data_IF_490984237213
#
_entry.id   IF_490984237213
#
_cell.length_a   1.000
_cell.length_b   1.000
_cell.length_c   1.000
_cell.angle_alpha   90.00
_cell.angle_beta   90.00
_cell.angle_gamma   90.00
#
_symmetry.space_group_name_H-M   'P 1'
#
loop_
_entity.id
_entity.type
_entity.pdbx_description
1 polymer ?
#
# COMPACT_ATOMS: atom_id res chain seq x y z
N UNK A 1 -25.58 -19.12 36.45
CA UNK A 1 -25.37 -18.84 35.27
C UNK A 1 -25.18 -17.68 34.51
N UNK A 2 -23.99 -16.79 34.19
CA UNK A 2 -24.68 -15.54 33.50
C UNK A 2 -24.14 -15.93 31.68
N UNK A 3 -25.33 -15.60 31.29
CA UNK A 3 -25.25 -15.53 29.45
C UNK A 3 -24.62 -13.86 29.12
N UNK A 4 -23.15 -14.13 29.16
CA UNK A 4 -22.25 -12.90 28.56
C UNK A 4 -22.57 -13.30 26.76
N UNK A 5 -23.69 -12.53 26.79
CA UNK A 5 -23.81 -11.86 25.47
C UNK A 5 -22.57 -11.80 24.36
N UNK A 6 -21.93 -12.78 24.20
CA UNK A 6 -20.96 -12.33 22.55
C UNK A 6 -21.52 -11.44 22.25
N UNK A 7 -20.80 -9.92 21.95
CA UNK A 7 -21.20 -9.06 21.57
C UNK A 7 -20.65 -9.56 19.95
N UNK A 8 -21.17 -9.88 19.08
CA UNK A 8 -21.35 -9.89 17.38
C UNK A 8 -20.96 -9.15 17.17
N UNK A 9 -19.70 -8.49 17.09
CA UNK A 9 -19.05 -7.38 16.69
C UNK A 9 -18.93 -7.88 15.20
N UNK A 10 -19.79 -7.39 13.99
CA UNK A 10 -19.54 -7.75 12.93
C UNK A 10 -18.38 -6.26 12.34
N UNK A 11 -17.24 -7.03 11.65
CA UNK A 11 -16.29 -5.55 11.46
C UNK A 11 -17.11 -4.68 9.88
N UNK A 12 -16.61 -3.48 10.52
CA UNK A 12 -17.07 -2.49 9.48
C UNK A 12 -16.31 -3.17 8.10
N UNK A 13 -17.52 -3.22 6.89
CA UNK A 13 -17.17 -3.13 5.63
C UNK A 13 -16.99 -2.30 4.51
N UNK A 14 -16.13 -2.26 3.83
CA UNK A 14 -15.90 -1.30 2.64
C UNK A 14 -17.48 -0.85 2.05
N UNK A 15 -18.95 -1.75 2.08
CA UNK A 15 -20.14 -1.26 1.35
C UNK A 15 -20.59 -0.88 2.79
N UNK A 16 -20.41 -1.09 4.32
CA UNK A 16 -20.73 -0.27 5.18
C UNK A 16 -20.31 1.06 5.01
N UNK A 17 -19.11 1.09 5.33
CA UNK A 17 -18.23 2.16 5.29
C UNK A 17 -18.70 3.53 4.11
N UNK A 18 -19.40 2.92 2.88
CA UNK A 18 -19.37 3.57 1.57
C UNK A 18 -21.11 4.88 1.91
N UNK A 19 -21.77 3.06 2.77
CA UNK A 19 -23.63 3.62 2.87
C UNK A 19 -23.73 4.61 3.32
N UNK A 20 -24.95 5.78 2.87
CA UNK A 20 -24.50 6.79 2.99
C UNK A 20 -25.78 7.08 4.23
N UNK A 21 -25.60 8.33 4.70
CA UNK A 21 -26.85 8.77 6.20
C UNK A 21 -27.49 9.77 5.78
N UNK A 22 -28.39 9.87 6.23
CA UNK A 22 -29.59 11.07 5.96
C UNK A 22 -28.78 12.22 5.55
N UNK A 23 -27.85 12.83 6.22
CA UNK A 23 -26.97 13.98 6.39
C UNK A 23 -26.46 14.05 4.86
N UNK A 24 -25.31 13.02 4.83
CA UNK A 24 -24.45 12.69 3.59
C UNK A 24 -25.26 12.96 2.60
N UNK A 25 -26.80 11.95 2.53
CA UNK A 25 -27.65 12.19 0.95
C UNK A 25 -28.24 13.38 0.77
N UNK A 26 -28.69 14.57 2.12
CA UNK A 26 -28.92 15.95 1.97
C UNK A 26 -28.02 16.72 1.86
N UNK A 27 -26.67 16.48 2.12
CA UNK A 27 -25.16 17.25 1.28
C UNK A 27 -25.08 17.06 -0.28
N UNK A 28 -25.32 15.56 -1.08
CA UNK A 28 -25.04 15.28 -1.76
C UNK A 28 -26.11 15.80 -2.65
N UNK A 29 -27.71 16.00 -2.24
CA UNK A 29 -28.63 17.04 -3.00
C UNK A 29 -27.90 18.32 -3.28
N UNK A 30 -27.55 18.85 -2.20
CA UNK A 30 -27.58 20.30 -2.11
C UNK A 30 -26.20 20.65 -3.58
N UNK A 31 -25.51 19.24 -3.36
CA UNK A 31 -24.48 19.86 -4.57
C UNK A 31 -24.71 19.87 -5.62
N UNK A 32 -25.82 18.66 -6.12
CA UNK A 32 -26.19 18.74 -7.48
C UNK A 32 -27.08 19.65 -7.75
N UNK A 33 -28.11 19.86 -6.95
CA UNK A 33 -28.15 21.31 -7.05
C UNK A 33 -27.91 23.10 -7.32
N UNK A 34 -26.60 22.94 -7.03
CA UNK A 34 -25.58 24.01 -6.87
C UNK A 34 -25.73 24.83 -5.82
N UNK A 35 -26.49 24.50 -4.53
CA UNK A 35 -26.40 25.06 -3.20
C UNK A 35 -25.95 25.02 -2.07
N UNK A 36 -24.64 23.93 -2.52
CA UNK A 36 -23.53 23.51 -1.76
C UNK A 36 -22.83 24.83 -1.51
N UNK A 37 -23.12 25.35 -0.06
CA UNK A 37 -21.52 26.67 -0.02
C UNK A 37 -19.98 25.81 0.39
N UNK A 38 -19.44 26.02 -0.71
CA UNK A 38 -18.12 25.36 -1.09
C UNK A 38 -16.61 26.02 0.22
N UNK A 39 -17.54 27.60 -0.16
CA UNK A 39 -16.27 28.27 0.39
C UNK A 39 -16.32 27.84 2.35
N UNK A 40 -17.86 28.26 2.30
CA UNK A 40 -17.99 27.74 3.69
C UNK A 40 -17.65 26.27 4.15
N UNK A 41 -18.17 25.51 3.70
CA UNK A 41 -17.64 24.06 3.72
C UNK A 41 -16.17 24.25 4.05
N UNK A 42 -15.24 24.41 3.36
CA UNK A 42 -13.64 24.58 3.37
C UNK A 42 -13.56 24.81 4.51
N UNK A 43 -13.86 26.24 4.66
CA UNK A 43 -13.27 27.47 5.46
C UNK A 43 -13.22 26.81 7.27
N UNK A 44 -14.60 26.11 7.21
CA UNK A 44 -14.41 25.43 8.73
C UNK A 44 -13.11 24.50 8.94
N UNK A 45 -12.77 24.69 10.31
CA UNK A 45 -11.42 23.98 10.68
C UNK A 45 -12.30 22.21 10.81
N UNK A 46 -11.50 21.40 9.65
CA UNK A 46 -11.28 19.83 9.86
C UNK A 46 -10.44 19.31 10.62
N UNK A 47 -10.91 18.33 10.83
CA UNK A 47 -10.25 17.35 11.64
C UNK A 47 -10.00 16.00 11.22
N UNK A 48 -9.32 14.74 11.64
CA UNK A 48 -9.39 13.74 11.51
C UNK A 48 -10.92 13.01 11.44
N UNK A 49 -11.32 13.26 12.03
CA UNK A 49 -12.78 12.60 12.02
C UNK A 49 -14.28 13.03 10.38
N UNK A 50 -13.34 14.23 10.15
CA UNK A 50 -13.79 14.90 9.18
C UNK A 50 -13.64 13.90 8.25
N UNK A 51 -12.70 13.04 8.06
CA UNK A 51 -12.19 12.52 6.95
C UNK A 51 -12.83 11.06 6.25
N UNK A 52 -13.79 10.53 6.85
CA UNK A 52 -14.31 9.41 6.82
C UNK A 52 -15.78 10.09 5.84
N UNK A 53 -16.16 11.41 6.16
CA UNK A 53 -17.38 11.93 5.65
C UNK A 53 -16.79 12.32 4.35
N UNK A 54 -15.49 13.28 3.94
CA UNK A 54 -14.78 13.50 3.03
C UNK A 54 -14.61 12.88 1.70
N UNK A 55 -14.12 11.47 2.06
CA UNK A 55 -14.19 10.16 1.37
C UNK A 55 -15.07 9.54 1.08
N UNK A 56 -16.03 9.62 1.97
CA UNK A 56 -17.46 8.98 1.41
C UNK A 56 -18.56 9.96 0.19
N UNK A 57 -18.16 11.07 0.59
CA UNK A 57 -19.21 12.11 -0.22
C UNK A 57 -18.12 12.65 -1.56
N UNK A 58 -16.71 12.18 -2.00
CA UNK A 58 -15.54 12.12 -2.78
C UNK A 58 -16.06 10.76 -3.46
N UNK A 59 -16.41 9.96 -2.80
CA UNK A 59 -16.88 8.20 -3.30
C UNK A 59 -18.35 8.85 -3.99
N UNK A 60 -19.16 9.16 -3.77
CA UNK A 60 -20.65 9.68 -4.27
C UNK A 60 -21.18 10.50 -5.06
N UNK A 61 -19.88 12.02 -5.20
CA UNK A 61 -20.19 12.81 -6.33
C UNK A 61 -18.81 12.85 -7.17
N UNK A 62 -18.48 12.59 -8.31
CA UNK A 62 -17.28 13.26 -9.08
C UNK A 62 -17.67 15.15 -9.05
N UNK A 63 -18.48 15.83 -8.73
CA UNK A 63 -18.76 17.31 -8.31
C UNK A 63 -17.40 17.47 -7.44
N UNK A 64 -17.88 17.01 -6.12
CA UNK A 64 -17.53 17.03 -4.70
C UNK A 64 -16.03 16.90 -4.82
N UNK A 65 -15.63 15.89 -5.20
CA UNK A 65 -14.13 15.33 -5.55
C UNK A 65 -13.60 16.63 -6.46
N UNK A 66 -14.23 16.71 -7.60
CA UNK A 66 -12.96 17.55 -8.09
C UNK A 66 -13.27 19.49 -7.33
N UNK A 67 -14.40 19.37 -6.29
CA UNK A 67 -14.37 20.87 -5.65
C UNK A 67 -12.85 20.35 -4.44
N UNK A 68 -12.99 18.65 -3.96
CA UNK A 68 -11.48 18.60 -3.11
C UNK A 68 -10.45 19.07 -3.43
N UNK A 69 -10.22 18.79 -5.27
CA UNK A 69 -8.88 18.61 -5.87
C UNK A 69 -8.43 20.36 -6.13
N UNK A 70 -9.28 21.08 -5.90
CA UNK A 70 -8.81 22.45 -6.26
C UNK A 70 -7.65 22.80 -4.97
N UNK A 71 -6.70 23.78 -5.73
CA UNK A 71 -5.23 23.85 -5.12
C UNK A 71 -5.56 24.83 -3.83
N UNK A 72 -6.47 25.43 -3.60
CA UNK A 72 -7.33 25.86 -2.71
C UNK A 72 -7.18 25.81 -1.41
N UNK A 73 -7.37 24.38 -1.65
CA UNK A 73 -7.69 23.06 -0.29
C UNK A 73 -6.45 22.16 0.25
N UNK A 74 -5.63 22.06 -0.91
CA UNK A 74 -3.97 21.15 -0.85
C UNK A 74 -3.49 21.37 0.73
N UNK A 75 -3.33 22.58 1.53
CA UNK A 75 -2.74 22.57 2.40
C UNK A 75 -3.69 22.26 3.62
N UNK A 76 -5.12 21.87 3.46
CA UNK A 76 -6.33 21.56 4.23
C UNK A 76 -5.91 20.15 4.14
N UNK A 77 -5.90 19.92 3.11
CA UNK A 77 -5.42 18.29 3.33
C UNK A 77 -3.75 17.58 3.29
N UNK A 78 -2.85 18.39 3.02
CA UNK A 78 -1.79 18.13 3.64
C UNK A 78 -1.75 18.26 5.42
N UNK A 79 -2.64 19.23 5.79
CA UNK A 79 -2.52 19.12 7.34
C UNK A 79 -3.15 17.81 7.61
N UNK A 80 -4.24 17.57 7.51
CA UNK A 80 -4.67 15.97 7.46
C UNK A 80 -4.65 15.36 7.26
N UNK A 81 -3.36 14.95 6.08
CA UNK A 81 -2.30 13.59 5.83
C UNK A 81 -1.56 14.04 7.03
N UNK A 82 -0.95 14.79 7.57
CA UNK A 82 0.02 14.62 8.47
C UNK A 82 -0.54 14.31 10.04
N UNK A 83 -1.45 14.87 10.51
CA UNK A 83 -2.03 14.39 11.37
C UNK A 83 -2.57 12.79 11.67
N UNK A 84 -3.17 12.21 9.94
CA UNK A 84 -3.97 11.36 9.94
C UNK A 84 -2.13 10.09 10.32
N UNK A 85 -1.17 10.65 10.12
CA UNK A 85 0.12 9.76 10.45
C UNK A 85 0.07 9.55 11.58
N UNK A 86 -0.19 10.33 13.00
CA UNK A 86 -0.05 10.14 13.83
C UNK A 86 -1.04 8.58 14.55
N UNK A 87 -2.13 9.14 13.61
CA UNK A 87 -3.15 8.15 14.32
C UNK A 87 -2.75 6.51 13.71
N UNK A 88 -2.34 6.59 12.14
CA UNK A 88 -2.12 5.64 12.02
C UNK A 88 -0.80 5.07 12.49
N UNK A 89 0.22 5.60 12.68
CA UNK A 89 1.40 5.04 13.49
C UNK A 89 1.19 4.78 15.61
N UNK A 90 -0.11 5.02 15.86
CA UNK A 90 -0.48 4.79 17.03
C UNK A 90 0.05 2.51 17.15
N UNK A 91 -0.18 2.04 15.93
CA UNK A 91 -0.38 0.67 16.13
C UNK A 91 1.15 0.60 15.93
N UNK A 92 2.17 0.99 15.81
CA UNK A 92 3.67 1.24 15.74
C UNK A 92 4.05 1.06 16.98
N UNK A 93 5.63 1.08 17.21
CA UNK A 93 6.39 1.03 18.27
C UNK A 93 6.36 2.60 18.43
N UNK A 94 6.36 2.90 17.57
CA UNK A 94 6.71 5.14 17.90
C UNK A 94 5.96 5.85 16.59
N UNK A 95 4.98 6.52 17.47
CA UNK A 95 4.30 7.49 16.91
C UNK A 95 5.20 8.79 16.09
N UNK A 96 4.85 8.82 14.67
CA UNK A 96 5.41 9.63 13.82
C UNK A 96 4.16 10.58 12.51
N UNK A 97 4.68 11.34 12.90
CA UNK A 97 3.56 12.40 12.42
C UNK A 97 4.21 12.19 10.52
N UNK A 98 3.26 12.17 10.00
CA UNK A 98 3.60 12.28 8.62
C UNK A 98 4.28 13.49 7.97
N UNK A 99 5.22 13.68 7.43
CA UNK A 99 5.52 14.94 7.01
C UNK A 99 5.04 15.99 5.50
N UNK A 100 4.89 16.40 5.23
CA UNK A 100 4.06 17.55 4.24
C UNK A 100 4.85 17.41 2.79
N UNK A 101 4.39 17.30 2.08
CA UNK A 101 5.01 17.17 0.63
C UNK A 101 4.00 17.87 -0.22
N UNK A 102 4.71 18.30 -1.03
CA UNK A 102 4.38 19.73 -1.85
C UNK A 102 4.37 19.24 -3.52
N UNK A 103 4.25 18.25 -4.03
CA UNK A 103 4.08 17.75 -5.27
C UNK A 103 3.58 16.68 -5.45
N UNK A 104 2.10 16.39 -4.52
CA UNK A 104 1.94 14.99 -4.79
C UNK A 104 0.46 15.70 -4.81
N UNK A 105 -0.69 14.38 -4.62
CA UNK A 105 -2.41 14.82 -4.61
C UNK A 105 -2.67 14.54 -3.66
N UNK A 106 -2.57 15.39 -2.46
CA UNK A 106 -2.35 15.01 -0.58
C UNK A 106 -3.87 15.01 -0.63
N UNK A 107 -5.04 15.41 -1.74
CA UNK A 107 -6.24 15.05 -1.16
C UNK A 107 -6.19 13.12 -1.51
N UNK A 108 -5.61 12.95 -2.49
CA UNK A 108 -5.88 11.40 -2.54
C UNK A 108 -5.55 10.26 -1.99
N UNK A 109 -3.75 10.73 -1.74
CA UNK A 109 -3.12 9.89 -0.53
C UNK A 109 -3.79 10.06 0.79
N UNK A 110 -4.08 11.19 0.89
CA UNK A 110 -5.00 11.52 2.39
C UNK A 110 -6.39 10.14 2.75
N UNK A 111 -6.52 9.99 1.65
CA UNK A 111 -8.39 8.87 0.99
C UNK A 111 -7.62 7.84 1.16
N UNK A 112 -6.00 7.18 0.23
CA UNK A 112 -5.72 6.02 0.52
C UNK A 112 -5.58 5.69 2.00
N UNK A 113 -4.58 6.83 2.37
CA UNK A 113 -4.34 6.22 4.20
C UNK A 113 -5.06 5.91 4.96
N UNK A 114 -6.29 6.66 4.73
CA UNK A 114 -7.62 6.67 5.77
C UNK A 114 -8.36 5.17 5.40
N UNK A 115 -8.60 5.00 4.38
CA UNK A 115 -8.61 3.01 3.71
C UNK A 115 -7.79 2.36 4.24
N UNK A 116 -6.61 2.84 4.44
CA UNK A 116 -5.84 1.67 4.69
C UNK A 116 -5.37 2.09 6.66
N UNK A 117 -6.11 2.69 7.04
CA UNK A 117 -6.67 3.17 8.66
C UNK A 117 -7.27 1.98 8.88
N UNK A 118 -8.78 2.21 8.22
CA UNK A 118 -9.91 1.33 8.58
C UNK A 118 -9.59 -0.08 8.32
N UNK A 119 -8.82 -0.53 7.19
CA UNK A 119 -8.01 -1.73 7.32
C UNK A 119 -7.50 -2.13 8.54
N UNK A 120 -6.63 -1.90 8.94
CA UNK A 120 -5.83 -2.05 10.19
C UNK A 120 -6.44 -1.85 11.54
N UNK A 121 -7.86 -0.89 11.26
CA UNK A 121 -8.86 -1.01 12.40
C UNK A 121 -9.46 -2.82 12.67
N UNK A 122 -9.60 -2.97 11.22
CA UNK A 122 -10.74 -4.24 11.33
C UNK A 122 -9.26 -5.35 11.80
N UNK A 123 -7.99 -5.28 11.47
CA UNK A 123 -6.78 -6.44 11.97
C UNK A 123 -6.40 -6.39 13.10
N UNK A 124 -7.03 -5.57 13.92
CA UNK A 124 -6.88 -5.41 15.29
C UNK A 124 -7.64 -6.25 16.30
N UNK A 125 -9.13 -6.30 15.10
CA UNK A 125 -10.06 -7.35 15.53
C UNK A 125 -9.64 -8.98 14.92
N UNK A 126 -8.76 -9.19 14.89
CA UNK A 126 -9.05 -10.52 13.86
C UNK A 126 -7.30 -10.67 13.31
N UNK A 127 -6.25 -10.05 14.51
CA UNK A 127 -4.85 -10.43 14.31
C UNK A 127 -4.20 -11.62 13.98
N UNK A 128 -4.91 -12.68 13.87
CA UNK A 128 -3.51 -14.25 12.84
C UNK A 128 -4.20 -14.22 11.51
N UNK A 129 -4.66 -13.51 10.93
CA UNK A 129 -5.54 -13.14 9.57
C UNK A 129 -5.62 -12.15 8.74
N UNK A 130 -5.93 -12.30 7.45
CA UNK A 130 -6.15 -11.56 6.70
C UNK A 130 -8.06 -12.11 6.14
N UNK A 131 -8.60 -10.74 6.54
CA UNK A 131 -9.74 -10.65 6.32
C UNK A 131 -10.33 -10.48 4.89
N UNK A 132 -11.25 -10.91 4.42
CA UNK A 132 -11.97 -10.60 3.37
C UNK A 132 -12.40 -8.70 3.16
N UNK A 133 -12.60 -7.99 4.63
CA UNK A 133 -13.18 -6.80 4.78
C UNK A 133 -11.85 -5.55 4.76
N UNK A 134 -10.82 -6.26 5.24
CA UNK A 134 -9.79 -5.50 5.70
C UNK A 134 -8.89 -5.98 3.86
N UNK A 135 -8.86 -6.88 3.27
CA UNK A 135 -8.25 -7.26 1.94
C UNK A 135 -9.41 -6.34 0.89
N UNK A 136 -10.88 -5.76 0.87
CA UNK A 136 -11.21 -5.52 0.31
C UNK A 136 -10.85 -3.05 0.67
N UNK A 137 -11.02 -3.21 1.63
CA UNK A 137 -10.29 -2.02 2.08
C UNK A 137 -9.05 -1.49 1.50
N UNK A 138 -7.51 -2.62 1.92
CA UNK A 138 -6.89 -2.25 1.05
C UNK A 138 -6.64 -2.17 0.00
N UNK A 139 -7.85 -3.03 -1.31
CA UNK A 139 -7.52 -2.74 -2.57
C UNK A 139 -8.22 -1.53 -2.88
N UNK A 140 -9.02 -0.66 -2.32
CA UNK A 140 -9.79 0.92 -2.47
C UNK A 140 -8.61 1.53 -1.91
N UNK A 141 -7.98 1.27 -0.69
CA UNK A 141 -7.05 2.29 -0.73
C UNK A 141 -5.73 2.20 -1.85
N UNK A 142 -5.69 1.12 -2.16
CA UNK A 142 -4.25 1.21 -3.49
C UNK A 142 -5.10 2.16 -4.63
N UNK A 143 -5.78 2.12 -4.70
CA UNK A 143 -6.35 2.79 -6.00
C UNK A 143 -6.21 4.38 -5.88
N UNK A 144 -6.34 4.67 -4.68
CA UNK A 144 -5.71 5.90 -3.92
C UNK A 144 -4.22 6.19 -3.83
N UNK A 145 -3.34 5.45 -4.03
CA UNK A 145 -1.83 4.84 -4.35
C UNK A 145 -1.43 5.09 -2.52
N UNK A 146 -2.38 4.47 -1.62
CA UNK A 146 -1.61 4.06 -0.56
C UNK A 146 -0.05 3.18 -0.87
N UNK A 147 0.78 3.64 -0.64
CA UNK A 147 1.59 2.44 -0.35
C UNK A 147 1.78 1.64 0.79
N UNK A 148 1.51 2.08 2.28
CA UNK A 148 0.95 0.96 3.10
C UNK A 148 0.00 0.09 2.49
N UNK A 149 -0.83 0.23 1.97
CA UNK A 149 -1.76 -0.87 1.71
C UNK A 149 -1.33 -1.37 0.89
N UNK A 150 -0.47 -1.09 -0.41
CA UNK A 150 -0.04 -2.09 -1.92
C UNK A 150 0.85 -2.72 -0.61
N UNK A 151 1.91 -2.46 0.45
CA UNK A 151 2.98 -3.50 1.02
C UNK A 151 2.10 -4.35 1.81
N UNK A 152 1.01 -4.23 2.37
CA UNK A 152 0.29 -5.30 3.03
C UNK A 152 -0.11 -5.78 2.31
N UNK A 153 -1.02 -5.61 1.05
CA UNK A 153 -1.38 -6.81 0.39
C UNK A 153 -0.44 -7.35 0.05
N UNK A 154 0.76 -6.73 -0.60
CA UNK A 154 1.86 -7.96 -1.21
C UNK A 154 2.13 -8.82 -0.26
N UNK A 155 2.37 -8.67 1.22
CA UNK A 155 2.55 -9.54 1.93
C UNK A 155 1.20 -10.47 2.35
N UNK A 156 0.11 -10.64 2.50
CA UNK A 156 -0.93 -11.19 1.99
C UNK A 156 -0.32 -12.29 0.73
N UNK A 157 -0.38 -11.68 -0.38
CA UNK A 157 0.27 -12.71 -1.45
C UNK A 157 1.31 -13.62 -1.52
N UNK A 158 1.87 -13.19 -0.66
CA UNK A 158 4.05 -13.73 0.09
C UNK A 158 3.26 -14.43 0.81
N UNK A 159 2.39 -14.57 1.92
CA UNK A 159 2.05 -15.41 2.56
C UNK A 159 0.95 -16.59 1.99
N UNK A 160 0.11 -16.12 1.35
CA UNK A 160 -0.65 -17.17 0.53
C UNK A 160 0.38 -18.01 -0.42
N UNK A 161 1.38 -17.37 -1.08
CA UNK A 161 2.29 -18.27 -1.99
C UNK A 161 3.03 -19.19 -0.99
N UNK A 162 3.58 -19.13 -0.05
CA UNK A 162 4.20 -19.41 1.21
C UNK A 162 3.46 -21.06 1.61
N UNK A 163 2.35 -20.59 1.95
CA UNK A 163 1.66 -21.92 2.52
C UNK A 163 1.06 -22.31 1.42
N UNK A 164 0.86 -22.50 0.46
CA UNK A 164 0.30 -22.92 -0.33
C UNK A 164 -1.14 -22.68 -0.95
N UNK A 165 -1.60 -21.57 0.25
CA UNK A 165 -3.25 -21.38 0.46
C UNK A 165 -3.93 -20.84 -0.50
N UNK A 166 -4.18 -21.42 -2.11
CA UNK A 166 -4.49 -21.49 -2.98
C UNK A 166 -6.34 -21.52 -3.27
N UNK A 167 -6.98 -19.94 -3.54
CA UNK A 167 -8.79 -20.33 -4.26
C UNK A 167 -8.57 -20.92 -5.70
N UNK A 168 -9.96 -21.44 -5.88
CA UNK A 168 -10.02 -22.40 -7.40
C UNK A 168 -9.58 -21.00 -8.28
N UNK A 169 -9.06 -21.64 -9.28
CA UNK A 169 -8.30 -20.44 -10.68
C UNK A 169 -7.23 -19.63 -9.98
N UNK A 170 -6.82 -20.04 -8.75
CA UNK A 170 -5.55 -18.78 -8.51
C UNK A 170 -4.02 -20.00 -8.11
N UNK A 171 -3.12 -19.64 -8.74
CA UNK A 171 -1.55 -20.05 -8.68
C UNK A 171 -0.48 -18.93 -8.05
N UNK A 172 0.38 -19.30 -7.90
CA UNK A 172 1.69 -18.45 -7.17
C UNK A 172 2.08 -17.76 -7.61
N UNK A 173 2.21 -17.80 -9.60
CA UNK A 173 3.09 -17.07 -10.15
C UNK A 173 1.96 -15.78 -10.22
N UNK A 174 0.98 -16.34 -10.46
CA UNK A 174 -0.45 -15.49 -10.90
C UNK A 174 0.11 -14.23 -9.66
N UNK A 175 -0.35 -14.81 -8.21
CA UNK A 175 -0.08 -14.13 -7.15
C UNK A 175 1.04 -12.51 -7.13
N UNK A 176 2.34 -13.77 -7.20
CA UNK A 176 3.33 -12.84 -7.65
C UNK A 176 3.37 -11.78 -8.58
N UNK A 177 3.15 -12.00 -9.54
CA UNK A 177 2.66 -10.82 -10.73
C UNK A 177 1.86 -10.12 -10.24
N UNK A 178 0.57 -10.45 -9.72
CA UNK A 178 -0.20 -9.12 -8.70
C UNK A 178 0.49 -8.19 -8.07
N UNK A 179 1.48 -8.79 -7.19
CA UNK A 179 1.89 -8.49 -6.22
C UNK A 179 3.43 -7.05 -7.10
N UNK A 180 3.64 -7.57 -8.28
CA UNK A 180 4.82 -7.22 -8.94
C UNK A 180 3.86 -5.78 -9.74
N UNK A 181 2.72 -6.29 -10.57
CA UNK A 181 1.68 -5.26 -11.01
C UNK A 181 1.12 -4.47 -9.86
N UNK A 182 0.94 -3.84 -9.08
CA UNK A 182 0.83 -3.64 -7.71
C UNK A 182 1.61 -2.58 -7.42
N UNK A 183 3.32 -3.07 -7.31
CA UNK A 183 4.05 -2.49 -6.53
C UNK A 183 5.09 -1.10 -7.86
N UNK A 184 4.41 -1.92 -8.90
CA UNK A 184 4.83 -1.07 -10.83
C UNK A 184 3.87 -0.07 -10.74
N UNK A 185 2.83 0.18 -10.29
CA UNK A 185 2.61 1.43 -10.58
C UNK A 185 3.24 2.77 -10.93
N UNK A 186 3.15 3.18 -11.77
CA UNK A 186 3.76 4.42 -12.04
C UNK A 186 2.99 5.57 -10.91
N UNK A 187 2.24 5.95 -10.81
CA UNK A 187 1.54 6.83 -9.92
C UNK A 187 2.17 6.48 -8.26
N UNK A 188 2.06 5.69 -8.15
CA UNK A 188 2.77 4.88 -6.71
C UNK A 188 4.52 5.38 -6.68
N UNK A 189 5.36 4.63 -7.91
CA UNK A 189 6.87 5.15 -8.04
C UNK A 189 7.49 6.74 -8.23
N UNK A 190 5.75 7.42 -9.03
CA UNK A 190 6.15 8.78 -9.12
C UNK A 190 6.46 9.43 -7.73
N UNK A 191 5.21 8.63 -6.64
CA UNK A 191 4.94 9.55 -5.22
C UNK A 191 5.89 9.64 -4.55
N UNK A 192 6.56 8.03 -4.58
CA UNK A 192 7.28 7.47 -2.98
C UNK A 192 8.68 7.02 -3.62
N UNK A 193 8.84 7.11 -4.95
CA UNK A 193 10.48 7.30 -5.33
C UNK A 193 10.91 5.91 -4.72
N UNK A 194 11.91 6.21 -4.23
CA UNK A 194 12.94 5.36 -3.79
C UNK A 194 12.02 3.75 -2.97
N UNK A 195 11.33 4.56 -1.63
CA UNK A 195 10.83 3.55 -1.04
C UNK A 195 9.92 2.01 -1.80
N UNK A 196 8.88 3.12 -2.92
CA UNK A 196 8.12 2.00 -3.49
C UNK A 196 8.91 1.62 -4.93
N UNK A 197 10.41 1.63 -5.67
CA UNK A 197 11.14 1.32 -5.90
C UNK A 197 11.99 -0.40 -5.33
N UNK A 198 11.89 -0.02 -3.74
CA UNK A 198 12.73 -1.07 -2.69
C UNK A 198 10.92 -1.91 -3.06
N UNK A 199 9.93 -1.51 -2.82
CA UNK A 199 8.43 -2.41 -2.39
C UNK A 199 8.19 -3.37 -4.14
N UNK A 200 8.95 -2.68 -5.17
CA UNK A 200 9.33 -3.45 -6.18
C UNK A 200 10.40 -4.22 -6.73
N UNK A 201 11.41 -4.06 -6.21
CA UNK A 201 12.57 -4.38 -5.80
C UNK A 201 12.36 -5.98 -5.27
N UNK A 202 11.73 -5.75 -3.85
CA UNK A 202 10.62 -7.20 -3.31
C UNK A 202 10.05 -7.75 -3.49
N UNK A 203 9.42 -7.27 -4.41
CA UNK A 203 8.12 -7.87 -5.70
C UNK A 203 9.11 -9.28 -6.76
N UNK A 204 10.02 -8.51 -7.04
CA UNK A 204 10.75 -8.84 -8.06
C UNK A 204 11.56 -10.32 -7.48
N UNK A 205 11.84 -10.02 -6.36
CA UNK A 205 12.66 -10.78 -5.56
C UNK A 205 11.99 -12.21 -5.07
N UNK A 206 10.86 -11.84 -4.68
CA UNK A 206 10.28 -13.10 -4.37
C UNK A 206 9.32 -13.90 -5.79
N UNK A 207 8.98 -13.19 -6.54
CA UNK A 207 9.04 -13.88 -8.18
C UNK A 207 10.20 -14.61 -8.49
N UNK A 208 11.36 -14.50 -8.12
CA UNK A 208 12.52 -14.77 -8.85
C UNK A 208 12.76 -16.17 -7.99
N UNK A 209 12.45 -15.94 -6.48
CA UNK A 209 12.62 -16.90 -5.79
C UNK A 209 11.68 -18.30 -5.77
N UNK A 210 10.06 -18.12 -5.69
CA UNK A 210 9.37 -19.29 -6.30
C UNK A 210 9.78 -19.26 -8.19
N UNK A 211 10.20 -18.28 -9.16
CA UNK A 211 10.88 -19.12 -10.73
C UNK A 211 12.32 -20.17 -10.26
N UNK A 212 12.80 -20.17 -9.10
CA UNK A 212 14.08 -20.76 -9.00
C UNK A 212 13.48 -21.92 -8.46
N UNK A 213 12.60 -22.07 -7.37
CA UNK A 213 11.51 -23.21 -6.79
C UNK A 213 11.32 -24.02 -7.81
N UNK A 214 10.83 -23.75 -9.08
CA UNK A 214 10.19 -24.13 -10.15
C UNK A 214 10.95 -24.35 -11.25
N UNK A 215 12.41 -24.20 -11.08
CA UNK A 215 13.65 -24.56 -11.76
C UNK A 215 13.58 -24.06 -13.15
N UNK A 216 12.64 -22.90 -13.45
CA UNK A 216 12.74 -22.06 -14.33
C UNK A 216 13.79 -21.11 -14.26
N UNK A 217 15.08 -21.29 -14.47
CA UNK A 217 16.09 -20.48 -14.31
C UNK A 217 15.88 -19.09 -15.46
N UNK A 218 15.07 -19.38 -16.61
CA UNK A 218 15.05 -18.36 -17.51
C UNK A 218 14.04 -17.11 -17.08
N UNK A 219 13.22 -17.16 -15.74
CA UNK A 219 12.28 -16.19 -15.13
C UNK A 219 12.82 -15.95 -13.80
N UNK A 220 13.67 -16.72 -13.26
CA UNK A 220 14.49 -16.65 -12.64
C UNK A 220 15.55 -15.00 -12.66
N UNK A 221 16.20 -15.35 -13.25
CA UNK A 221 17.35 -14.62 -13.61
C UNK A 221 16.85 -12.96 -14.78
N UNK A 222 15.61 -13.29 -14.92
CA UNK A 222 14.85 -11.84 -15.76
C UNK A 222 14.45 -11.29 -14.59
N UNK A 223 13.72 -11.68 -13.58
CA UNK A 223 13.01 -11.32 -12.28
C UNK A 223 13.98 -10.85 -11.16
N UNK A 224 15.13 -11.52 -11.23
CA UNK A 224 16.29 -10.85 -10.17
C UNK A 224 16.70 -9.94 -11.41
N UNK A 225 17.53 -9.52 -12.14
CA UNK A 225 17.76 -8.63 -13.03
C UNK A 225 16.60 -7.07 -12.78
N UNK A 226 15.30 -7.88 -13.01
CA UNK A 226 14.56 -6.67 -12.57
C UNK A 226 14.86 -6.01 -11.22
N UNK A 227 14.40 -6.78 -10.20
CA UNK A 227 14.62 -6.45 -9.11
C UNK A 227 16.01 -5.75 -8.49
N UNK A 228 17.34 -5.95 -9.32
CA UNK A 228 19.00 -5.06 -9.43
C UNK A 228 18.45 -3.95 -10.01
N UNK A 229 17.69 -3.91 -11.27
CA UNK A 229 16.99 -2.19 -11.63
C UNK A 229 16.33 -1.42 -11.03
N UNK A 230 15.42 -1.56 -9.98
CA UNK A 230 14.61 -1.34 -9.29
C UNK A 230 15.33 -0.95 -8.22
N UNK A 231 16.72 -1.39 -7.30
CA UNK A 231 17.27 -0.68 -6.67
C UNK A 231 18.15 0.41 -7.46
N UNK A 232 18.51 0.13 -8.54
CA UNK A 232 19.20 1.43 -9.30
C UNK A 232 18.17 2.54 -8.86
N UNK A 233 16.93 2.29 -9.80
CA UNK A 233 16.15 3.28 -9.33
C UNK A 233 15.88 3.79 -8.13
N UNK A 234 15.73 3.27 -6.57
CA UNK A 234 15.76 3.50 -5.71
C UNK A 234 16.90 4.30 -5.12
N UNK A 235 18.09 4.05 -5.62
CA UNK A 235 19.34 4.67 -5.29
C UNK A 235 18.95 6.71 -6.05
N UNK A 236 18.42 6.43 -7.56
CA UNK A 236 18.51 7.61 -8.34
C UNK A 236 17.70 8.71 -7.42
N UNK A 237 16.64 7.99 -7.03
CA UNK A 237 15.49 8.91 -6.17
C UNK A 237 15.55 8.80 -4.49
N UNK A 238 16.74 8.47 -4.44
CA UNK A 238 16.56 8.37 -2.30
C UNK A 238 16.84 9.74 -1.52
N UNK A 239 17.65 10.75 -2.40
CA UNK A 239 18.24 12.15 -1.66
C UNK A 239 16.69 12.80 -1.75
N UNK A 240 15.94 12.65 -2.92
CA UNK A 240 14.52 13.41 -3.24
C UNK A 240 13.25 12.97 -2.40
N UNK A 241 13.13 11.41 -2.00
CA UNK A 241 12.53 11.31 -1.45
C UNK A 241 12.72 10.50 -0.12
N UNK A 242 13.06 11.11 0.64
CA UNK A 242 13.39 11.00 2.64
C UNK A 242 12.03 11.34 3.19
N UNK A 243 11.52 12.36 2.90
CA UNK A 243 9.83 12.49 3.78
C UNK A 243 9.26 11.75 3.42
N UNK A 244 9.04 11.02 2.10
CA UNK A 244 8.00 10.21 1.49
C UNK A 244 8.64 8.81 2.23
N UNK A 245 10.03 8.59 2.64
CA UNK A 245 10.32 7.31 3.13
C UNK A 245 10.23 7.33 4.62
N UNK A 246 10.27 8.40 5.06
CA UNK A 246 9.72 8.60 6.47
C UNK A 246 7.92 8.36 6.62
N UNK A 247 7.19 8.80 5.71
CA UNK A 247 5.90 8.39 5.80
C UNK A 247 5.77 7.38 5.48
N UNK A 248 6.09 6.65 4.16
CA UNK A 248 5.96 4.93 3.77
C UNK A 248 6.25 4.07 5.18
N UNK A 249 7.54 4.29 5.74
CA UNK A 249 8.09 3.34 6.27
C UNK A 249 7.85 3.51 8.13
N UNK A 250 6.74 5.16 8.14
CA UNK A 250 6.69 5.30 9.83
C UNK A 250 7.73 5.40 10.71
N UNK A 251 8.62 6.46 9.86
CA UNK A 251 10.26 6.26 10.32
C UNK A 251 10.96 5.35 10.43
N UNK A 252 10.73 4.02 10.05
CA UNK A 252 11.65 2.63 10.33
C UNK A 252 12.92 2.51 9.13
N UNK A 253 12.51 4.00 7.85
CA UNK A 253 13.72 3.71 6.74
C UNK A 253 13.19 2.54 5.68
N UNK A 254 13.99 2.44 4.79
CA UNK A 254 13.99 1.55 3.35
C UNK A 254 13.99 0.13 4.00
N UNK A 255 14.48 -0.03 4.91
CA UNK A 255 14.76 -1.91 5.34
C UNK A 255 13.41 -2.07 5.74
N UNK A 256 12.49 -1.52 6.12
CA UNK A 256 11.02 -1.77 6.47
C UNK A 256 10.07 -1.82 4.99
N UNK A 257 10.60 -2.03 3.69
CA UNK A 257 9.92 -1.92 2.74
C UNK A 257 10.44 -3.48 1.82
N UNK A 258 11.47 -4.27 2.54
CA UNK A 258 11.31 -5.59 2.24
C UNK A 258 12.10 -6.66 2.98
N UNK A 259 11.85 -7.84 2.76
CA UNK A 259 12.25 -8.91 3.86
C UNK A 259 13.74 -9.32 3.87
N UNK A 260 14.36 -8.43 3.93
CA UNK A 260 16.08 -8.55 4.18
C UNK A 260 16.17 -7.62 5.30
N UNK A 261 15.09 -6.69 5.39
CA UNK A 261 15.63 -5.27 6.25
C UNK A 261 16.71 -4.40 5.62
N UNK A 262 16.73 -4.85 4.71
CA UNK A 262 17.83 -3.49 4.01
C UNK A 262 17.73 -2.24 3.96
N UNK A 263 18.26 -1.17 4.53
CA UNK A 263 18.09 0.44 3.88
C UNK A 263 18.79 0.85 3.00
N UNK A 264 19.89 0.21 2.29
CA UNK A 264 20.69 0.97 1.33
C UNK A 264 20.34 0.10 0.39
N UNK A 265 19.69 0.95 -0.80
CA UNK A 265 19.42 0.18 -2.24
C UNK A 265 21.06 -0.25 -2.65
N UNK A 266 21.97 0.05 -2.45
CA UNK A 266 23.24 0.07 -3.48
C UNK A 266 23.29 -1.36 -2.50
N UNK A 267 23.56 -1.49 -1.33
CA UNK A 267 23.56 -2.68 -0.72
C UNK A 267 22.28 -3.69 -0.90
N UNK A 268 21.83 -3.59 -1.41
CA UNK A 268 20.51 -4.27 -1.38
C UNK A 268 20.49 -5.09 -2.80
N UNK A 269 21.52 -4.36 -3.72
CA UNK A 269 21.56 -4.51 -5.35
C UNK A 269 22.74 -5.33 -5.34
N UNK A 270 23.69 -5.25 -4.36
CA UNK A 270 24.95 -6.11 -4.21
C UNK A 270 24.57 -7.24 -3.62
N UNK A 271 23.48 -7.51 -3.20
CA UNK A 271 23.17 -8.89 -2.21
C UNK A 271 22.60 -9.82 -3.61
N UNK A 272 21.79 -8.67 -4.21
CA UNK A 272 21.25 -9.59 -5.63
C UNK A 272 21.67 -9.91 -6.86
N UNK A 273 23.03 -9.58 -6.74
CA UNK A 273 24.30 -9.56 -8.01
C UNK A 273 24.70 -10.79 -7.50
N UNK A 274 25.33 -10.77 -6.29
CA UNK A 274 25.54 -12.27 -5.37
C UNK A 274 25.14 -13.55 -5.75
N UNK A 275 23.40 -12.94 -5.11
CA UNK A 275 22.80 -14.33 -5.55
C UNK A 275 22.31 -14.33 -6.81
N UNK A 276 22.52 -13.67 -7.57
CA UNK A 276 22.21 -14.02 -8.97
C UNK A 276 23.64 -14.75 -10.04
N UNK A 277 24.38 -14.35 -9.41
CA UNK A 277 26.15 -15.00 -9.95
C UNK A 277 26.08 -16.43 -9.32
N UNK A 278 26.06 -16.66 -7.90
CA UNK A 278 26.06 -17.76 -7.35
C UNK A 278 24.92 -18.86 -7.81
N UNK A 279 23.88 -18.39 -7.48
CA UNK A 279 22.78 -19.63 -8.43
C UNK A 279 23.23 -20.46 -10.11
N UNK A 280 23.62 -18.66 -10.64
CA UNK A 280 24.15 -19.23 -11.95
C UNK A 280 25.37 -20.56 -12.16
N UNK A 281 26.38 -19.96 -11.66
CA UNK A 281 27.57 -20.93 -11.17
C UNK A 281 27.06 -22.09 -10.64
N UNK A 282 26.69 -22.34 -9.64
CA UNK A 282 26.08 -23.43 -9.16
C UNK A 282 25.04 -24.37 -10.62
N UNK A 283 24.29 -23.74 -11.02
CA UNK A 283 23.53 -24.58 -12.34
C UNK A 283 24.31 -24.94 -13.70
N UNK A 284 25.57 -24.34 -13.79
CA UNK A 284 26.84 -25.00 -14.74
C UNK A 284 27.55 -26.02 -13.85
N UNK A 285 27.49 -26.06 -13.34
CA UNK A 285 28.31 -26.89 -12.10
C UNK A 285 27.53 -28.15 -12.19
N UNK A 286 26.36 -28.15 -11.65
CA UNK A 286 25.55 -29.24 -11.58
C UNK A 286 25.82 -30.59 -12.69
N UNK A 287 25.84 -31.69 -12.23
CA UNK A 287 26.07 -32.89 -13.02
C UNK A 287 25.08 -32.92 -14.02
N UNK A 288 25.81 -32.78 -15.31
CA UNK A 288 24.26 -33.63 -16.26
C UNK A 288 24.11 -34.95 -15.85
N UNK A 289 23.46 -35.54 -15.15
CA UNK A 289 23.32 -37.38 -15.37
C UNK A 289 22.19 -37.31 -16.64
N UNK A 290 22.98 -37.83 -17.38
CA UNK A 290 22.68 -38.33 -18.85
C UNK A 290 22.32 -39.94 -18.37
N UNK A 291 20.85 -39.74 -18.12
CA UNK A 291 20.33 -41.10 -17.79
C UNK A 291 20.37 -41.94 -19.30
N UNK A 292 20.88 -43.25 -19.04
CA UNK A 292 20.95 -43.91 -20.26
C UNK A 292 19.63 -44.78 -20.60
#
# INVERSE_FOLDING_TARGET
MSHAQKDIFTPLTLSDFLRLNFLEEMTLKSIKEGTFDEPKFFSTKKSVADIGFITKMAHASPDFASMCKKDSYNKLWSTLYSELGLIVSLMEEKQVAFYECSNIDNFEILRGTYLFYLSQQIRATLPDGFSSSELRLLKEAMRFNSVHAVQRYNIFLYNKVAHGQFEDGEDAKTLLMEAIKNSNSKSLLKTYGSYAYMLLAEAFYQYALWAKDQESMSAFRRALQSAIASCDNATKYLEKSQYLIHNASFGKGLGFSNSLGIDSPVEAKKILEEFLETTLKNALDAPKFTSP
#
